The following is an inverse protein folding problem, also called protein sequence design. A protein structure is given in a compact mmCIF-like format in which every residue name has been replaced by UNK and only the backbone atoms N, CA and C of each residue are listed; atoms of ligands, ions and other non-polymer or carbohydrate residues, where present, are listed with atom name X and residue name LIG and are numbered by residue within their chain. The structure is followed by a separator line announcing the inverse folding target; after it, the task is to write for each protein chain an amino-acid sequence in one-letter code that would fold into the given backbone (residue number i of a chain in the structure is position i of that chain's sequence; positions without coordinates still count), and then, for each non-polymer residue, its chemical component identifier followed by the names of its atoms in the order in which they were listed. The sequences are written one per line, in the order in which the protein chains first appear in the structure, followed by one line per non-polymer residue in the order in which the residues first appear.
data_IF_806471299713
#
_entry.id   IF_806471299713
#
_cell.length_a   1.000
_cell.length_b   1.000
_cell.length_c   1.000
_cell.angle_alpha   90.00
_cell.angle_beta   90.00
_cell.angle_gamma   90.00
#
_symmetry.space_group_name_H-M   'P 1'
#
loop_
_entity.id
_entity.type
_entity.pdbx_description
1 polymer ?
#
# COMPACT_ATOMS: atom_id res chain seq x y z
N UNK A 1 -9.36 1.28 -0.14
CA UNK A 1 -9.72 0.68 1.12
C UNK A 1 -11.11 -0.12 0.96
N UNK A 2 -12.08 -0.05 0.49
CA UNK A 2 -13.05 -0.41 0.14
C UNK A 2 -12.93 -2.45 -0.53
N UNK A 3 -12.23 -2.22 -1.41
CA UNK A 3 -11.58 -3.11 -2.63
C UNK A 3 -11.33 -4.08 -2.01
N UNK A 4 -10.27 -4.19 -0.46
CA UNK A 4 -9.95 -5.36 -0.06
C UNK A 4 -10.65 -5.52 1.70
N UNK A 5 -12.04 -4.92 1.15
CA UNK A 5 -12.78 -5.24 2.68
C UNK A 5 -12.46 -4.73 4.04
N UNK A 6 -11.19 -3.74 4.02
CA UNK A 6 -10.76 -2.64 4.91
C UNK A 6 -11.99 -2.01 6.02
N UNK A 7 -12.28 -2.50 7.06
CA UNK A 7 -13.08 -1.53 7.95
C UNK A 7 -11.72 -0.36 8.27
N UNK A 8 -12.56 1.14 8.36
CA UNK A 8 -11.23 2.11 8.61
C UNK A 8 -11.56 2.63 10.20
N UNK A 9 -10.90 3.26 10.92
CA UNK A 9 -10.97 3.05 12.04
C UNK A 9 -10.22 5.12 12.10
N UNK A 10 -11.60 6.10 12.69
CA UNK A 10 -10.92 7.31 12.85
C UNK A 10 -9.95 7.79 13.93
N UNK A 11 -9.02 8.23 14.06
CA UNK A 11 -8.14 8.47 14.69
C UNK A 11 -8.22 9.42 15.20
N UNK A 12 -7.51 9.98 16.21
CA UNK A 12 -6.70 11.68 16.39
C UNK A 12 -5.61 11.22 17.83
N UNK A 13 -4.71 12.46 17.81
CA UNK A 13 -3.89 12.59 18.75
C UNK A 13 -4.38 13.31 19.82
N UNK A 14 -4.62 12.46 20.92
CA UNK A 14 -5.13 13.09 22.35
C UNK A 14 -3.87 13.64 23.28
N UNK A 15 -2.54 13.26 22.82
CA UNK A 15 -1.09 13.75 23.88
C UNK A 15 -0.19 13.47 22.86
N UNK A 16 0.74 14.59 22.83
CA UNK A 16 1.93 14.60 22.65
C UNK A 16 3.47 15.75 22.96
N UNK A 17 4.27 15.30 22.73
CA UNK A 17 5.38 16.04 23.68
C UNK A 17 6.43 16.88 22.99
N UNK A 18 6.78 18.36 23.44
CA UNK A 18 7.55 18.79 22.61
C UNK A 18 8.96 18.12 22.69
N UNK A 19 9.37 18.04 21.13
CA UNK A 19 10.88 18.07 20.78
C UNK A 19 11.60 18.20 21.13
N UNK A 20 12.59 17.87 22.47
CA UNK A 20 13.44 18.67 23.02
C UNK A 20 14.94 18.56 21.70
N UNK A 21 15.28 17.37 21.19
CA UNK A 21 16.24 17.30 20.50
C UNK A 21 16.53 18.17 19.58
N UNK A 22 15.59 18.75 18.94
CA UNK A 22 16.12 19.83 18.03
C UNK A 22 16.76 21.06 18.27
N UNK A 23 18.22 20.37 17.39
CA UNK A 23 18.73 22.07 17.75
C UNK A 23 17.97 23.60 17.08
N UNK A 24 19.23 24.26 18.01
CA UNK A 24 18.83 26.25 17.48
C UNK A 24 18.58 25.88 15.95
N UNK A 25 17.40 26.53 15.36
CA UNK A 25 17.12 26.94 14.12
C UNK A 25 16.22 26.29 13.26
N UNK A 26 15.32 25.05 13.78
CA UNK A 26 14.56 24.22 13.28
C UNK A 26 13.04 24.72 14.18
N UNK A 27 12.42 24.64 13.38
CA UNK A 27 10.52 24.88 13.85
C UNK A 27 10.60 24.31 14.92
N UNK A 28 9.68 24.14 16.38
CA UNK A 28 9.62 23.57 17.22
C UNK A 28 8.45 22.54 16.59
N UNK A 29 8.84 21.02 17.22
CA UNK A 29 8.52 19.80 16.95
C UNK A 29 7.06 18.98 18.07
N UNK A 30 6.28 18.55 17.53
CA UNK A 30 5.89 17.50 18.59
C UNK A 30 6.25 16.37 18.11
N UNK A 31 6.10 15.32 18.64
CA UNK A 31 7.02 14.16 19.14
C UNK A 31 6.14 13.35 20.17
N UNK A 32 6.12 11.69 20.10
CA UNK A 32 5.38 10.43 21.33
C UNK A 32 4.01 11.23 21.20
N UNK A 33 3.58 11.24 19.50
CA UNK A 33 1.93 11.28 19.72
C UNK A 33 1.46 9.94 20.16
N UNK A 34 0.06 10.08 20.66
CA UNK A 34 -0.39 8.91 21.26
C UNK A 34 -1.98 9.68 20.59
N UNK A 35 -2.63 8.29 20.09
CA UNK A 35 -3.60 8.00 19.52
C UNK A 35 -4.78 8.41 21.12
N UNK A 36 -6.37 8.35 20.68
CA UNK A 36 -6.79 7.93 21.94
C UNK A 36 -7.32 6.98 21.77
N UNK A 37 -6.83 5.94 22.91
CA UNK A 37 -6.93 4.46 22.77
C UNK A 37 -8.70 4.04 23.00
N UNK A 38 -8.85 4.56 23.78
CA UNK A 38 -10.64 4.19 24.47
C UNK A 38 -11.37 5.02 22.69
N UNK A 39 -11.36 6.04 22.38
CA UNK A 39 -12.19 6.02 21.32
C UNK A 39 -11.56 5.20 20.04
N UNK A 40 -10.47 4.67 19.76
CA UNK A 40 -9.82 3.33 18.70
C UNK A 40 -10.18 2.45 19.13
N UNK A 41 -10.47 1.61 20.24
CA UNK A 41 -11.14 0.78 20.87
C UNK A 41 -12.36 0.17 20.91
N UNK A 42 -13.44 1.32 21.07
CA UNK A 42 -14.74 1.38 21.11
C UNK A 42 -15.04 0.94 19.50
N UNK A 43 -14.38 1.47 18.58
CA UNK A 43 -14.73 1.95 16.58
C UNK A 43 -14.37 0.17 16.70
N UNK A 44 -13.26 -0.66 17.01
CA UNK A 44 -12.29 -1.78 17.03
C UNK A 44 -13.37 -3.04 17.43
N UNK A 45 -14.21 -2.51 18.69
CA UNK A 45 -15.24 -3.24 19.24
C UNK A 45 -16.54 -3.33 18.77
N UNK A 46 -16.89 -1.99 18.45
CA UNK A 46 -18.15 -2.13 16.91
C UNK A 46 -18.09 -2.68 15.62
N UNK A 47 -16.65 -2.95 15.47
CA UNK A 47 -16.56 -3.46 13.93
C UNK A 47 -16.55 -4.79 13.78
N UNK A 48 -16.08 -5.16 15.28
CA UNK A 48 -16.02 -6.74 15.32
C UNK A 48 -17.70 -7.48 15.59
N UNK A 49 -18.34 -6.25 16.18
CA UNK A 49 -19.85 -7.00 15.76
C UNK A 49 -20.61 -6.18 14.65
N UNK A 50 -20.52 -5.58 13.95
CA UNK A 50 -20.73 -5.37 12.99
C UNK A 50 -20.79 -5.79 11.68
N UNK A 51 -22.39 -6.22 11.16
CA UNK A 51 -22.51 -7.12 10.30
C UNK A 51 -22.77 -6.94 8.52
N UNK A 52 -22.17 -5.47 8.32
CA UNK A 52 -22.32 -4.99 7.49
C UNK A 52 -20.82 -5.05 6.54
N UNK A 53 -20.79 -4.60 5.44
CA UNK A 53 -18.94 -4.75 4.89
C UNK A 53 -18.34 -3.25 5.30
N UNK A 54 -17.50 -3.59 4.63
CA UNK A 54 -16.00 -2.64 5.29
C UNK A 54 -16.80 -1.39 4.44
N UNK A 55 -16.74 -1.59 3.41
CA UNK A 55 -17.72 -0.13 2.06
C UNK A 55 -18.76 0.52 3.20
N UNK A 56 -19.97 -0.07 3.60
CA UNK A 56 -20.72 0.09 4.18
C UNK A 56 -20.59 0.89 5.56
N UNK A 57 -19.71 0.08 6.36
CA UNK A 57 -18.85 0.58 7.79
C UNK A 57 -17.99 2.01 7.40
N UNK A 58 -17.41 1.96 6.44
CA UNK A 58 -16.58 3.14 5.68
C UNK A 58 -17.53 4.66 5.48
N UNK A 59 -18.32 4.30 5.06
CA UNK A 59 -19.53 4.91 4.21
C UNK A 59 -20.15 5.71 5.37
N UNK A 60 -20.57 4.47 6.59
CA UNK A 60 -21.62 5.36 7.73
C UNK A 60 -20.49 6.23 8.71
N UNK A 61 -19.48 5.54 8.96
CA UNK A 61 -18.12 6.40 9.83
C UNK A 61 -18.18 7.51 9.11
N UNK A 62 -17.70 7.39 7.93
CA UNK A 62 -17.59 9.19 6.91
C UNK A 62 -18.56 10.17 7.16
N UNK A 63 -20.21 9.61 6.76
CA UNK A 63 -21.41 10.63 6.64
C UNK A 63 -21.38 11.06 8.44
N UNK A 64 -21.55 10.29 9.47
CA UNK A 64 -22.02 10.46 10.48
C UNK A 64 -21.11 10.29 11.52
N UNK A 65 -19.84 10.43 11.65
CA UNK A 65 -18.97 10.46 12.70
C UNK A 65 -17.77 11.45 12.24
N UNK A 66 -17.17 11.50 10.87
CA UNK A 66 -16.00 12.25 10.41
C UNK A 66 -15.81 13.87 11.44
N UNK A 67 -17.08 14.45 11.20
CA UNK A 67 -17.17 15.97 11.26
C UNK A 67 -17.15 16.22 12.63
N UNK A 68 -17.66 15.11 13.55
CA UNK A 68 -17.33 15.08 15.10
C UNK A 68 -15.93 14.99 15.67
N UNK A 69 -15.22 13.67 14.57
CA UNK A 69 -13.93 13.17 15.35
C UNK A 69 -13.16 14.31 14.59
N UNK A 70 -13.53 14.48 13.28
CA UNK A 70 -12.39 16.11 13.10
C UNK A 70 -12.12 16.98 14.26
N UNK A 71 -13.70 17.50 14.83
CA UNK A 71 -13.60 18.58 15.68
C UNK A 71 -12.84 18.26 16.97
N UNK A 72 -13.24 17.36 17.57
CA UNK A 72 -12.20 16.22 19.02
C UNK A 72 -10.46 16.35 18.20
N UNK A 73 -10.33 16.28 17.29
CA UNK A 73 -8.87 16.43 16.79
C UNK A 73 -8.80 17.80 16.94
N UNK A 74 -9.17 18.61 16.45
CA UNK A 74 -9.24 20.03 16.32
C UNK A 74 -8.48 20.52 18.25
N UNK A 75 -9.90 19.92 19.57
CA UNK A 75 -10.13 20.44 20.49
C UNK A 75 -8.73 19.82 21.51
N UNK A 76 -8.42 18.71 20.68
CA UNK A 76 -7.11 17.60 21.61
C UNK A 76 -6.35 18.31 20.97
N UNK A 77 -5.70 18.86 19.75
CA UNK A 77 -4.20 19.75 19.39
C UNK A 77 -4.33 20.74 19.87
N UNK A 78 -5.69 21.60 20.31
CA UNK A 78 -5.61 23.21 20.68
C UNK A 78 -4.79 23.14 22.05
N UNK A 79 -5.31 21.58 23.15
CA UNK A 79 -4.91 21.15 24.54
C UNK A 79 -3.08 20.90 24.43
N UNK A 80 -2.82 19.99 23.00
CA UNK A 80 -1.44 19.71 23.27
C UNK A 80 -0.15 21.33 22.69
N UNK A 81 -0.85 22.10 21.84
CA UNK A 81 -0.57 22.94 21.74
C UNK A 81 -0.35 23.86 22.82
N UNK A 82 -1.48 24.20 23.60
CA UNK A 82 -1.67 24.88 24.96
C UNK A 82 -0.69 23.96 26.04
N UNK A 83 -0.09 22.96 26.59
CA UNK A 83 0.14 22.31 27.16
C UNK A 83 1.94 22.38 26.52
N UNK A 84 2.04 22.25 25.55
CA UNK A 84 3.39 22.15 25.01
C UNK A 84 4.38 23.60 24.64
N UNK A 85 3.56 24.38 24.33
CA UNK A 85 4.10 25.94 23.49
C UNK A 85 4.06 25.46 22.23
N UNK A 86 4.19 24.45 21.58
CA UNK A 86 4.22 24.06 19.77
C UNK A 86 2.90 24.33 19.11
N UNK A 87 3.03 25.12 18.19
CA UNK A 87 1.69 25.82 17.46
C UNK A 87 1.23 24.72 16.33
N UNK A 88 0.01 24.66 16.34
CA UNK A 88 -0.69 23.70 15.71
C UNK A 88 -1.41 24.33 14.37
N UNK A 89 -1.68 23.61 13.95
CA UNK A 89 -2.82 24.73 12.66
C UNK A 89 -3.78 25.37 13.35
N UNK A 90 -4.56 26.79 12.63
CA UNK A 90 -5.42 27.22 12.99
C UNK A 90 -6.67 26.93 12.87
N UNK A 91 -7.47 27.00 13.79
CA UNK A 91 -8.70 25.98 14.08
C UNK A 91 -10.02 26.55 13.06
N UNK A 92 -9.79 28.06 13.10
CA UNK A 92 -10.62 28.43 12.01
C UNK A 92 -10.66 28.41 10.70
N UNK A 93 -9.53 28.07 10.33
CA UNK A 93 -9.19 27.82 9.28
C UNK A 93 -9.48 26.48 9.01
N UNK A 94 -9.27 25.28 9.75
CA UNK A 94 -9.78 23.73 9.94
C UNK A 94 -11.37 23.52 9.89
N UNK A 95 -11.56 24.48 10.16
CA UNK A 95 -13.13 24.61 10.43
C UNK A 95 -13.84 24.89 8.90
N UNK A 96 -13.19 26.09 8.46
CA UNK A 96 -13.42 26.44 7.18
C UNK A 96 -13.30 25.43 6.28
N UNK A 97 -12.50 24.49 6.54
CA UNK A 97 -11.84 23.47 5.44
C UNK A 97 -13.10 22.31 5.46
N UNK A 98 -13.55 21.83 7.28
CA UNK A 98 -14.67 21.28 7.24
C UNK A 98 -15.77 21.07 6.73
N UNK A 99 -16.25 22.72 7.18
CA UNK A 99 -17.51 22.45 6.59
C UNK A 99 -17.69 22.78 5.09
N UNK A 100 -16.10 23.35 4.39
CA UNK A 100 -16.24 22.93 2.84
C UNK A 100 -16.21 21.13 2.61
N UNK A 101 -15.92 20.53 3.15
CA UNK A 101 -16.02 19.40 3.11
C UNK A 101 -17.41 18.47 3.57
N UNK A 102 -18.29 19.22 4.55
CA UNK A 102 -19.26 18.45 4.98
C UNK A 102 -20.58 19.31 3.99
N UNK A 103 -20.56 20.04 3.40
CA UNK A 103 -21.15 21.22 2.21
C UNK A 103 -21.34 19.79 0.88
N UNK A 104 -20.41 19.71 0.29
CA UNK A 104 -20.15 18.59 -0.44
C UNK A 104 -19.36 17.59 -0.74
N UNK A 105 -19.82 16.28 -0.05
CA UNK A 105 -19.04 15.05 -0.25
C UNK A 105 -18.35 14.69 -1.00
N UNK A 106 -19.70 14.88 -2.34
CA UNK A 106 -19.04 14.24 -4.20
C UNK A 106 -17.82 15.48 -4.44
N UNK A 107 -17.87 16.55 -4.20
CA UNK A 107 -16.91 17.54 -4.28
C UNK A 107 -15.16 17.03 -3.49
N UNK A 108 -15.44 16.78 -2.68
CA UNK A 108 -14.76 16.43 -1.51
C UNK A 108 -13.80 15.26 -2.48
N UNK A 109 -14.64 14.04 -2.57
CA UNK A 109 -14.22 13.14 -3.40
C UNK A 109 -13.35 12.98 -4.74
N UNK A 110 -13.95 14.03 -5.78
CA UNK A 110 -13.34 14.31 -6.58
C UNK A 110 -12.36 14.78 -6.34
N UNK A 111 -12.00 16.39 -5.44
CA UNK A 111 -10.47 17.14 -4.99
C UNK A 111 -9.72 15.80 -4.85
N UNK A 112 -10.24 14.62 -3.82
CA UNK A 112 -9.25 13.59 -3.24
C UNK A 112 -8.81 12.67 -4.40
N UNK A 113 -9.49 12.12 -4.94
CA UNK A 113 -9.14 11.66 -6.43
C UNK A 113 -8.43 11.78 -7.35
N UNK A 114 -8.61 12.96 -7.71
CA UNK A 114 -7.11 14.30 -8.14
C UNK A 114 -5.91 14.49 -7.75
N UNK A 115 -5.90 14.39 -6.34
CA UNK A 115 -4.81 14.00 -4.95
C UNK A 115 -3.67 12.82 -5.57
N UNK A 116 -4.51 11.62 -5.28
CA UNK A 116 -4.70 10.45 -5.35
C UNK A 116 -4.36 9.76 -6.77
N UNK A 117 -4.61 10.42 -7.98
CA UNK A 117 -3.79 10.61 -9.32
C UNK A 117 -2.59 11.25 -9.35
N UNK A 118 -2.89 12.29 -8.75
CA UNK A 118 -1.30 12.82 -9.14
C UNK A 118 -0.31 12.51 -8.19
N UNK A 119 -0.59 11.60 -7.20
CA UNK A 119 -0.04 10.97 -6.32
C UNK A 119 0.94 9.96 -7.47
N UNK A 120 0.01 8.77 -7.84
CA UNK A 120 0.32 7.78 -8.15
C UNK A 120 1.19 8.43 -9.48
N UNK A 121 0.59 9.65 -10.68
CA UNK A 121 1.58 10.16 -11.23
C UNK A 121 3.01 10.47 -10.74
N UNK A 122 3.16 10.86 -9.80
CA UNK A 122 4.38 11.27 -8.96
C UNK A 122 5.32 10.16 -9.00
N UNK A 123 4.58 8.92 -8.35
CA UNK A 123 5.14 7.47 -8.10
C UNK A 123 5.88 6.84 -9.32
N UNK A 124 5.16 7.20 -10.54
CA UNK A 124 5.43 6.64 -11.81
C UNK A 124 6.59 7.15 -12.22
N UNK A 125 6.62 8.70 -12.04
CA UNK A 125 8.13 9.42 -12.12
C UNK A 125 8.81 8.90 -11.50
N UNK A 126 8.61 9.30 -10.60
CA UNK A 126 10.20 9.07 -9.42
C UNK A 126 10.23 7.41 -9.82
N UNK A 127 11.36 7.28 -10.56
CA UNK A 127 12.75 6.52 -10.93
C UNK A 127 13.18 6.44 -10.20
N UNK A 128 13.00 5.16 -8.74
CA UNK A 128 13.90 5.13 -7.37
C UNK A 128 15.17 4.49 -8.66
N UNK A 129 16.30 4.60 -7.87
CA UNK A 129 17.64 4.29 -8.37
C UNK A 129 18.22 2.48 -8.14
N UNK A 130 17.29 2.01 -6.93
CA UNK A 130 16.99 0.74 -6.89
C UNK A 130 16.08 -0.06 -7.52
N UNK A 131 15.00 0.32 -8.21
CA UNK A 131 13.75 -0.41 -9.37
C UNK A 131 14.79 -0.65 -10.60
N UNK A 132 15.61 -1.57 -10.41
CA UNK A 132 15.97 -2.21 -12.03
C UNK A 132 14.98 -2.75 -12.98
N UNK A 133 14.78 -1.85 -13.64
CA UNK A 133 13.79 -2.02 -14.46
C UNK A 133 14.14 -2.53 -15.64
N UNK A 134 14.38 -3.77 -15.55
CA UNK A 134 15.12 -4.81 -16.85
C UNK A 134 14.09 -4.97 -18.04
N UNK A 135 12.84 -4.83 -17.72
CA UNK A 135 12.01 -5.59 -18.77
C UNK A 135 10.55 -4.77 -18.66
N UNK A 136 10.58 -3.61 -18.94
CA UNK A 136 9.08 -2.78 -18.62
C UNK A 136 8.82 -1.74 -18.48
N UNK A 137 7.77 -0.58 -18.25
CA UNK A 137 7.45 0.41 -18.19
C UNK A 137 6.46 0.40 -17.24
N UNK A 138 6.78 1.53 -16.46
CA UNK A 138 5.87 2.45 -14.82
C UNK A 138 4.20 2.57 -15.72
N UNK A 139 3.59 2.01 -14.35
CA UNK A 139 2.26 2.09 -15.63
C UNK A 139 1.35 3.01 -14.15
N UNK A 140 0.56 3.77 -14.19
CA UNK A 140 -0.75 4.08 -13.39
C UNK A 140 -1.79 3.28 -13.92
N UNK A 141 -2.41 2.69 -12.76
CA UNK A 141 -3.72 2.04 -13.24
C UNK A 141 -4.88 2.57 -12.81
N UNK A 142 -5.65 2.72 -13.12
CA UNK A 142 -7.01 3.15 -12.68
C UNK A 142 -8.17 2.06 -12.62
N UNK A 143 -7.94 1.70 -11.36
CA UNK A 143 -8.99 0.49 -10.79
C UNK A 143 -10.41 0.81 -10.59
N UNK A 144 -11.27 0.57 -11.32
CA UNK A 144 -12.73 0.70 -10.87
C UNK A 144 -13.52 -0.40 -10.33
N UNK A 145 -14.06 -0.34 -9.31
CA UNK A 145 -15.10 -1.64 -8.77
C UNK A 145 -16.43 -1.27 -8.97
N UNK A 146 -17.22 -2.23 -9.38
CA UNK A 146 -18.01 -2.10 -9.17
C UNK A 146 -19.55 -1.43 -8.55
N UNK A 147 -19.38 -0.78 -7.94
CA UNK A 147 -20.26 0.74 -6.99
C UNK A 147 -19.55 2.10 -7.51
N UNK A 148 -18.86 1.65 -8.59
CA UNK A 148 -18.62 3.01 -9.36
C UNK A 148 -16.98 3.73 -8.40
N UNK A 149 -16.41 3.47 -7.66
CA UNK A 149 -14.86 4.00 -6.92
C UNK A 149 -14.22 3.78 -7.72
N UNK A 150 -13.19 4.86 -7.93
CA UNK A 150 -11.94 4.48 -8.88
C UNK A 150 -10.45 4.44 -8.03
N UNK A 151 -9.80 4.01 -8.05
CA UNK A 151 -8.71 4.08 -7.29
C UNK A 151 -7.38 3.97 -7.93
N UNK A 152 -6.50 5.16 -8.04
CA UNK A 152 -5.11 5.04 -8.85
C UNK A 152 -4.13 4.22 -7.88
N UNK A 153 -3.57 2.93 -8.59
CA UNK A 153 -2.68 2.81 -8.21
C UNK A 153 -1.37 2.26 -9.25
N UNK A 154 0.08 1.79 -8.65
CA UNK A 154 1.17 1.70 -9.81
C UNK A 154 1.53 0.32 -9.34
N UNK A 155 2.01 -0.30 -10.70
CA UNK A 155 2.56 -1.37 -10.76
C UNK A 155 3.97 -0.69 -11.27
N UNK A 156 4.73 -1.55 -10.85
CA UNK A 156 6.50 -1.22 -10.76
C UNK A 156 6.33 -0.96 -12.48
N UNK A 157 6.29 -2.52 -12.68
CA UNK A 157 6.38 -2.59 -14.40
C UNK A 157 5.34 -3.60 -14.59
N UNK A 158 4.98 -3.09 -16.46
CA UNK A 158 4.23 -3.31 -17.94
C UNK A 158 5.05 -4.10 -18.14
N UNK A 159 4.80 -5.67 -18.58
CA UNK A 159 5.52 -6.02 -19.58
C UNK A 159 4.74 -6.98 -20.19
N UNK A 160 5.06 -7.50 -21.62
CA UNK A 160 4.45 -7.78 -22.56
C UNK A 160 5.17 -9.08 -23.16
N UNK A 161 4.14 -10.66 -22.82
CA UNK A 161 4.86 -11.71 -23.25
C UNK A 161 4.24 -12.81 -23.85
N UNK A 162 3.96 -12.81 -24.80
CA UNK A 162 3.58 -13.60 -25.27
C UNK A 162 1.92 -13.51 -25.87
N UNK A 163 2.10 -12.36 -26.01
CA UNK A 163 0.39 -11.56 -26.16
C UNK A 163 -0.38 -11.32 -25.05
N UNK A 164 0.35 -11.49 -23.53
CA UNK A 164 -0.47 -11.25 -22.82
C UNK A 164 0.58 -10.19 -21.97
N UNK A 165 -0.28 -8.63 -21.20
CA UNK A 165 -0.02 -8.30 -20.53
C UNK A 165 0.14 -8.48 -19.02
N UNK A 166 1.74 -8.06 -18.52
CA UNK A 166 2.11 -9.01 -17.00
C UNK A 166 2.18 -7.43 -16.28
N UNK A 167 0.98 -7.73 -15.39
CA UNK A 167 1.33 -6.58 -14.33
C UNK A 167 2.50 -6.82 -12.97
N UNK A 168 3.50 -6.36 -12.71
CA UNK A 168 4.26 -6.95 -12.30
C UNK A 168 4.73 -5.50 -11.08
N UNK A 169 5.01 -6.06 -10.09
CA UNK A 169 5.63 -5.81 -8.71
C UNK A 169 7.23 -6.22 -9.01
N UNK A 170 8.43 -5.48 -8.53
CA UNK A 170 9.35 -5.67 -7.93
C UNK A 170 10.14 -5.48 -6.58
N UNK A 171 10.69 -6.45 -6.24
CA UNK A 171 11.56 -6.05 -4.82
C UNK A 171 13.37 -6.65 -5.16
N UNK A 172 14.06 -5.79 -4.82
CA UNK A 172 15.19 -6.17 -5.37
C UNK A 172 16.13 -5.76 -3.49
N UNK A 173 17.27 -6.84 -3.69
CA UNK A 173 18.22 -6.45 -2.51
C UNK A 173 19.02 -6.61 -2.61
N UNK A 174 20.16 -6.27 -1.81
CA UNK A 174 21.72 -6.38 -1.62
C UNK A 174 21.99 -7.49 -1.54
N UNK A 175 20.86 -8.62 -0.61
CA UNK A 175 21.27 -9.89 -0.23
C UNK A 175 20.88 -10.86 -1.18
N UNK A 176 20.70 -12.33 -0.56
CA UNK A 176 20.38 -13.10 -1.75
C UNK A 176 18.90 -13.29 -2.08
N UNK A 177 17.73 -12.73 -1.32
CA UNK A 177 16.46 -12.48 -0.95
C UNK A 177 15.68 -11.03 -0.26
N UNK A 178 14.83 -10.42 -0.98
CA UNK A 178 14.21 -9.54 -0.05
C UNK A 178 13.81 -9.69 1.28
N UNK A 179 13.87 -8.91 1.66
CA UNK A 179 13.05 -8.58 3.44
C UNK A 179 11.75 -9.33 3.39
N UNK A 180 11.59 -10.35 4.55
CA UNK A 180 9.91 -10.53 4.13
C UNK A 180 8.78 -9.34 4.07
N UNK A 181 9.11 -8.41 4.64
CA UNK A 181 8.61 -7.35 4.94
C UNK A 181 7.98 -6.66 3.29
N UNK A 182 9.03 -7.00 2.74
CA UNK A 182 8.93 -6.25 1.25
C UNK A 182 8.47 -7.13 0.73
N UNK A 183 8.71 -8.51 1.04
CA UNK A 183 7.97 -9.70 -0.25
C UNK A 183 6.26 -9.60 0.17
N UNK A 184 5.77 -9.12 0.94
CA UNK A 184 4.55 -9.27 1.70
C UNK A 184 3.80 -7.87 1.56
N UNK A 185 4.84 -6.63 1.12
CA UNK A 185 4.52 -5.35 0.54
C UNK A 185 4.48 -5.58 -1.15
N UNK A 186 4.74 -6.32 -1.69
CA UNK A 186 4.41 -7.16 -2.92
C UNK A 186 3.46 -7.69 -3.26
N UNK A 187 3.25 -9.02 -2.53
CA UNK A 187 1.68 -9.57 -2.12
C UNK A 187 1.41 -8.78 -2.19
N UNK A 188 0.88 -7.55 -1.40
CA UNK A 188 -0.34 -6.74 -1.13
C UNK A 188 -1.12 -6.50 -2.11
N UNK A 189 -0.27 -5.73 -2.99
CA UNK A 189 -0.64 -5.33 -4.34
C UNK A 189 -0.82 -6.43 -5.14
N UNK A 190 -0.68 -7.67 -5.43
CA UNK A 190 -0.84 -8.84 -5.86
C UNK A 190 -1.73 -9.16 -5.94
N UNK A 191 -2.71 -9.44 -4.78
CA UNK A 191 -3.81 -9.78 -4.39
C UNK A 191 -4.87 -9.00 -4.86
N UNK A 192 -4.42 -7.22 -5.42
CA UNK A 192 -5.56 -6.20 -5.57
C UNK A 192 -5.57 -6.43 -7.45
N UNK A 193 -4.26 -6.81 -8.10
CA UNK A 193 -4.20 -7.18 -9.40
C UNK A 193 -4.47 -8.43 -9.93
N UNK A 194 -4.41 -9.44 -9.01
CA UNK A 194 -4.85 -10.99 -9.45
C UNK A 194 -6.34 -10.82 -9.43
N UNK A 195 -6.93 -10.20 -8.59
CA UNK A 195 -8.54 -10.21 -8.55
C UNK A 195 -9.33 -9.33 -9.53
N UNK A 196 -8.34 -8.71 -10.39
CA UNK A 196 -9.08 -7.57 -11.46
C UNK A 196 -10.33 -8.79 -12.58
N UNK A 197 -11.34 -8.22 -12.96
CA UNK A 197 -12.12 -8.88 -13.69
C UNK A 197 -11.88 -9.08 -15.20
N UNK A 198 -10.97 -7.32 -15.60
CA UNK A 198 -10.64 -7.49 -16.76
C UNK A 198 -8.92 -6.26 -16.52
N UNK A 199 -8.64 -6.16 -17.73
CA UNK A 199 -7.94 -5.05 -17.97
C UNK A 199 -8.11 -4.63 -19.28
N UNK A 200 -8.39 -2.48 -19.35
CA UNK A 200 -8.47 -2.16 -20.39
C UNK A 200 -7.51 -1.24 -20.77
N UNK A 201 -7.56 -0.79 -22.30
CA UNK A 201 -6.46 -0.04 -22.95
C UNK A 201 -7.01 0.09 -23.90
N UNK A 202 -7.62 1.80 -23.92
CA UNK A 202 -8.66 2.27 -25.25
C UNK A 202 -9.47 1.94 -25.26
N UNK A 203 -10.73 1.06 -24.28
CA UNK A 203 -11.40 0.51 -24.53
C UNK A 203 -11.46 -0.98 -25.27
N UNK A 204 -10.01 -1.69 -25.33
CA UNK A 204 -9.98 -2.93 -25.62
C UNK A 204 -9.61 -3.91 -24.48
N UNK A 205 -10.34 -5.04 -23.89
CA UNK A 205 -9.85 -5.99 -23.23
C UNK A 205 -8.36 -6.52 -23.52
N UNK A 206 -7.40 -6.03 -22.84
CA UNK A 206 -6.40 -7.14 -22.45
C UNK A 206 -6.51 -8.23 -21.99
N UNK A 207 -5.97 -9.90 -22.42
CA UNK A 207 -5.47 -10.51 -22.01
C UNK A 207 -4.65 -10.17 -20.59
N UNK A 208 -4.61 -10.53 -18.83
CA UNK A 208 -3.17 -10.18 -18.45
C UNK A 208 -2.69 -11.08 -17.38
N UNK A 209 -1.90 -11.25 -16.88
CA UNK A 209 -1.87 -11.83 -15.55
C UNK A 209 -0.61 -10.94 -14.93
N UNK A 210 -0.40 -11.49 -13.78
CA UNK A 210 0.15 -10.88 -12.57
C UNK A 210 1.71 -11.77 -12.18
N UNK A 211 2.44 -10.71 -11.92
CA UNK A 211 3.81 -11.72 -11.11
C UNK A 211 4.44 -10.51 -10.06
N UNK A 212 5.48 -11.11 -8.86
CA UNK A 212 6.02 -11.21 -8.34
C UNK A 212 7.48 -10.91 -8.61
N UNK A 213 8.19 -10.07 -9.14
CA UNK A 213 9.84 -10.51 -9.28
C UNK A 213 10.40 -10.01 -8.21
N UNK A 214 11.66 -11.14 -7.73
CA UNK A 214 12.10 -10.94 -6.50
C UNK A 214 13.77 -10.84 -7.06
N UNK A 215 14.62 -10.28 -6.95
CA UNK A 215 15.86 -10.44 -7.07
C UNK A 215 16.93 -10.49 -6.24
N UNK A 216 18.07 -10.93 -6.33
CA UNK A 216 19.00 -10.73 -5.01
C UNK A 216 20.08 -11.21 -5.54
N UNK A 217 20.98 -10.52 -4.88
CA UNK A 217 22.84 -10.34 -5.11
C UNK A 217 23.36 -11.91 -4.86
N UNK A 218 24.08 -12.39 -6.21
CA UNK A 218 24.88 -13.58 -6.28
C UNK A 218 23.98 -14.69 -6.41
N UNK A 219 22.43 -14.70 -6.98
CA UNK A 219 22.02 -15.72 -7.01
C UNK A 219 21.90 -15.87 -8.37
N UNK A 220 22.48 -17.50 -8.77
CA UNK A 220 22.28 -17.63 -10.19
C UNK A 220 21.43 -18.17 -10.54
N UNK A 221 21.22 -18.52 -11.96
CA UNK A 221 19.26 -18.88 -12.58
C UNK A 221 18.31 -18.16 -11.99
N UNK A 222 17.47 -17.98 -12.78
CA UNK A 222 16.26 -17.43 -12.00
C UNK A 222 14.95 -19.23 -12.14
N UNK A 223 13.76 -18.94 -11.18
CA UNK A 223 12.91 -19.73 -11.47
C UNK A 223 11.85 -19.14 -11.49
N UNK A 224 10.76 -19.21 -11.92
CA UNK A 224 9.56 -19.02 -12.00
C UNK A 224 8.19 -19.62 -11.40
N UNK A 225 7.32 -19.66 -10.32
CA UNK A 225 6.69 -20.27 -9.22
C UNK A 225 5.15 -19.73 -9.53
N UNK A 226 4.53 -20.80 -9.98
CA UNK A 226 4.78 -22.58 -9.17
C UNK A 226 5.40 -23.11 -10.16
N UNK A 227 6.11 -24.12 -9.69
CA UNK A 227 6.69 -24.73 -10.63
C UNK A 227 6.58 -25.91 -9.96
N UNK A 228 6.97 -27.11 -11.03
CA UNK A 228 7.17 -28.28 -10.32
C UNK A 228 8.64 -28.71 -9.46
N UNK A 229 8.45 -29.47 -8.80
CA UNK A 229 9.00 -30.07 -7.25
C UNK A 229 10.94 -29.75 -7.97
N UNK A 230 11.17 -31.10 -8.99
CA UNK A 230 12.68 -31.07 -9.17
C UNK A 230 12.93 -29.58 -9.72
N UNK A 231 12.21 -29.15 -10.89
CA UNK A 231 13.17 -27.55 -10.69
C UNK A 231 13.36 -26.70 -9.91
N UNK A 232 12.36 -26.80 -8.82
CA UNK A 232 12.68 -25.82 -7.96
C UNK A 232 14.36 -26.55 -6.98
N UNK A 233 13.94 -27.73 -7.04
CA UNK A 233 15.29 -28.60 -6.37
C UNK A 233 16.72 -28.59 -7.36
N UNK A 234 16.42 -28.46 -8.64
CA UNK A 234 17.22 -28.18 -9.58
C UNK A 234 17.96 -26.22 -9.84
N UNK A 235 16.92 -25.35 -9.13
CA UNK A 235 17.22 -23.71 -8.68
C UNK A 235 18.04 -24.13 -7.61
N UNK A 236 17.49 -24.52 -6.42
CA UNK A 236 18.17 -24.47 -5.50
C UNK A 236 19.81 -25.35 -5.64
N UNK A 237 19.99 -26.04 -5.94
CA UNK A 237 21.20 -27.19 -6.84
C UNK A 237 22.46 -25.97 -7.28
N UNK A 238 21.62 -25.26 -8.47
CA UNK A 238 22.46 -24.23 -8.80
C UNK A 238 23.00 -23.15 -8.11
N UNK A 239 22.03 -22.91 -6.88
CA UNK A 239 22.52 -22.04 -5.43
C UNK A 239 23.17 -22.43 -4.28
N UNK A 240 23.97 -23.91 -4.82
CA UNK A 240 24.19 -23.91 -3.52
C UNK A 240 25.01 -23.17 -2.64
N UNK A 241 24.97 -22.94 -1.31
CA UNK A 241 25.74 -21.80 -0.20
C UNK A 241 25.24 -20.75 -0.55
N UNK A 242 24.14 -20.77 -1.16
CA UNK A 242 23.56 -18.88 -1.47
C UNK A 242 22.75 -19.47 -0.41
N UNK A 243 21.48 -19.76 -1.02
CA UNK A 243 19.94 -19.71 0.63
C UNK A 243 20.05 -20.80 1.59
N UNK A 244 19.94 -19.93 2.78
CA UNK A 244 19.75 -20.94 3.77
C UNK A 244 18.53 -21.57 3.69
N UNK A 245 18.64 -22.42 5.20
CA UNK A 245 17.27 -23.21 5.42
C UNK A 245 15.99 -22.20 5.33
N UNK A 246 16.05 -20.96 5.67
CA UNK A 246 15.31 -20.54 6.27
C UNK A 246 14.64 -19.54 4.75
N UNK A 247 15.16 -19.34 4.14
CA UNK A 247 15.21 -18.79 2.58
C UNK A 247 14.72 -20.13 1.73
N UNK A 248 14.71 -20.98 1.56
CA UNK A 248 14.77 -22.22 0.92
C UNK A 248 12.70 -22.61 1.56
N UNK A 249 12.51 -22.18 2.71
CA UNK A 249 11.22 -22.53 3.12
C UNK A 249 10.74 -21.06 2.73
N UNK A 250 10.93 -20.26 2.81
CA UNK A 250 10.01 -18.97 2.43
C UNK A 250 9.75 -19.29 0.75
N UNK A 251 11.00 -19.23 -0.13
CA UNK A 251 10.64 -19.84 -1.20
C UNK A 251 9.47 -20.85 -1.47
N UNK A 252 9.60 -21.70 -1.08
CA UNK A 252 8.40 -23.23 -1.03
C UNK A 252 7.03 -22.07 -0.67
N UNK A 253 7.13 -21.88 0.60
CA UNK A 253 5.97 -21.33 0.67
C UNK A 253 4.84 -20.11 -0.01
N UNK A 254 6.30 -19.31 -0.87
CA UNK A 254 5.93 -18.36 -1.87
C UNK A 254 5.05 -19.22 -2.92
N UNK A 255 5.62 -20.12 -3.50
CA UNK A 255 5.48 -21.37 -4.19
C UNK A 255 3.82 -21.49 -4.45
N UNK A 256 3.68 -22.05 -2.94
CA UNK A 256 2.14 -22.49 -2.23
C UNK A 256 1.09 -21.39 -2.39
N UNK A 257 1.65 -19.67 -2.31
CA UNK A 257 0.74 -18.71 -2.29
C UNK A 257 0.61 -18.13 -3.63
N UNK A 258 1.46 -18.51 -4.60
CA UNK A 258 1.25 -18.05 -5.89
C UNK A 258 0.28 -19.57 -6.48
N UNK A 259 0.28 -20.88 -6.06
CA UNK A 259 -0.68 -21.57 -6.83
C UNK A 259 -1.97 -21.16 -6.17
N UNK A 260 -1.83 -20.63 -4.82
CA UNK A 260 -3.85 -20.37 -4.00
C UNK A 260 -4.48 -19.45 -4.49
N UNK A 261 -3.47 -18.20 -5.03
CA UNK A 261 -4.26 -17.06 -5.39
C UNK A 261 -3.84 -16.87 -7.25
N UNK A 262 -3.23 -17.79 -7.70
CA UNK A 262 -3.64 -17.20 -8.91
C UNK A 262 -2.38 -16.70 -9.68
N UNK A 263 -1.15 -16.11 -8.93
CA UNK A 263 -0.22 -15.10 -9.79
C UNK A 263 0.88 -15.81 -9.78
N UNK A 264 1.87 -15.02 -10.35
CA UNK A 264 3.43 -15.80 -10.73
C UNK A 264 4.33 -15.35 -9.56
N UNK A 265 5.16 -16.37 -9.12
CA UNK A 265 6.74 -14.96 -8.77
C UNK A 265 7.64 -15.23 -9.01
N UNK A 266 8.65 -14.81 -9.66
CA UNK A 266 10.27 -14.75 -10.62
C UNK A 266 10.85 -14.49 -9.29
N UNK A 267 12.11 -15.53 -9.15
CA UNK A 267 13.59 -15.03 -7.92
C UNK A 267 14.34 -15.21 -9.24
N UNK A 268 15.40 -14.56 -9.00
CA UNK A 268 16.74 -14.52 -9.82
C UNK A 268 17.69 -13.71 -9.21
N UNK A 269 18.82 -13.82 -9.59
CA UNK A 269 19.48 -12.90 -9.56
C UNK A 269 19.63 -11.25 -9.87
N UNK A 270 20.09 -10.22 -9.43
CA UNK A 270 19.85 -8.78 -10.19
C UNK A 270 20.66 -8.67 -11.29
N UNK A 271 19.46 -8.53 -12.18
CA UNK A 271 20.30 -8.51 -13.57
C UNK A 271 21.99 -7.65 -13.68
N UNK A 272 22.67 -8.04 -13.96
CA UNK A 272 24.35 -7.60 -14.48
C UNK A 272 24.48 -6.14 -15.16
#
# INVERSE_FOLDING_TARGET
MNLLNVYVVLGYYKNASKNRTVKRGTKDCLTGQKLDADAVNDQIAEIITYKQSALHWNRTLFENRFAQTYRQALDAYEQISARTGVAVHNRTSQERYLDSVIADYGEFRIRSLRGSAGAAVRESGTAHRLEYLSDGAKAVLAIENYLGGVYHLTADEIVFANGVTILQESKNTKGVLPPLSDIKDGLFKLILFSNLDRLEHDGERLPFSTRLKLTGSGVRSSVRLPCEPDVLADFFAANVGIFTARHKSTISLLGQEATANGFTIEIGGNAA
#
